data_IF_487237357441
#
_entry.id   IF_487237357441
#
_cell.length_a   1.000
_cell.length_b   1.000
_cell.length_c   1.000
_cell.angle_alpha   90.00
_cell.angle_beta   90.00
_cell.angle_gamma   90.00
#
_symmetry.space_group_name_H-M   'P 1'
#
loop_
_entity.id
_entity.type
_entity.pdbx_description
1 polymer ?
#
# COMPACT_ATOMS: atom_id res chain seq x y z
N UNK A 1 5.21 -7.58 -17.67
CA UNK A 1 5.13 -6.75 -16.25
C UNK A 1 6.73 -6.82 -15.80
N UNK A 2 6.94 -5.48 -15.39
CA UNK A 2 8.21 -4.69 -15.35
C UNK A 2 8.57 -5.43 -14.04
N UNK A 3 10.11 -6.18 -13.73
CA UNK A 3 10.62 -6.49 -12.77
C UNK A 3 10.21 -5.77 -11.58
N UNK A 4 11.02 -4.42 -11.82
CA UNK A 4 10.94 -3.32 -10.92
C UNK A 4 9.54 -2.91 -10.52
N UNK A 5 8.73 -2.99 -11.63
CA UNK A 5 7.13 -2.31 -10.92
C UNK A 5 6.46 -4.13 -10.11
N UNK A 6 6.83 -4.91 -10.70
CA UNK A 6 6.91 -6.01 -9.65
C UNK A 6 7.11 -6.08 -8.45
N UNK A 7 8.37 -5.97 -7.78
CA UNK A 7 9.06 -5.57 -6.69
C UNK A 7 8.30 -4.35 -6.08
N UNK A 8 8.47 -3.33 -6.38
CA UNK A 8 7.85 -1.97 -6.04
C UNK A 8 6.15 -2.17 -5.78
N UNK A 9 4.95 -3.26 -6.55
CA UNK A 9 3.89 -3.41 -6.09
C UNK A 9 3.87 -3.97 -4.64
N UNK A 10 5.04 -5.44 -4.98
CA UNK A 10 4.79 -6.29 -3.61
C UNK A 10 5.34 -5.79 -2.41
N UNK A 11 6.18 -5.01 -2.27
CA UNK A 11 6.60 -3.85 -1.54
C UNK A 11 5.45 -2.75 -0.79
N UNK A 12 4.57 -2.50 -1.33
CA UNK A 12 3.71 -1.58 -1.10
C UNK A 12 2.48 -2.25 -0.51
N UNK A 13 2.63 -3.74 -1.15
CA UNK A 13 1.49 -4.88 -0.52
C UNK A 13 1.91 -4.86 0.79
N UNK A 14 3.17 -5.46 1.31
CA UNK A 14 4.05 -5.38 2.81
C UNK A 14 3.51 -4.57 3.57
N UNK A 15 4.04 -3.38 2.70
CA UNK A 15 3.78 -1.59 3.73
C UNK A 15 2.20 -1.62 4.03
N UNK A 16 1.77 -1.99 3.21
CA UNK A 16 -0.17 -2.29 4.08
C UNK A 16 -0.47 -2.57 4.88
N UNK A 17 -0.27 -4.21 4.47
CA UNK A 17 -0.33 -5.54 5.94
C UNK A 17 0.44 -4.60 6.92
N UNK A 18 1.77 -4.20 7.15
CA UNK A 18 1.85 -3.73 8.08
C UNK A 18 1.31 -2.49 8.52
N UNK A 19 1.13 -1.99 8.44
CA UNK A 19 0.08 -0.91 8.71
C UNK A 19 -1.50 -1.56 9.51
N UNK A 20 -2.10 -2.20 8.58
CA UNK A 20 -2.87 -3.25 9.08
C UNK A 20 -3.06 -3.36 10.24
N UNK A 21 -1.80 -4.03 10.42
CA UNK A 21 -1.60 -4.58 11.84
C UNK A 21 -1.21 -3.99 12.75
N UNK A 22 -0.28 -2.96 12.56
CA UNK A 22 -0.13 -1.69 13.34
C UNK A 22 -1.25 -1.23 13.96
N UNK A 23 -2.34 -0.88 13.23
CA UNK A 23 -3.33 -0.01 13.71
C UNK A 23 -4.52 0.01 14.88
N UNK A 24 -3.78 -1.61 15.26
CA UNK A 24 -4.46 -1.93 16.58
C UNK A 24 -4.20 -1.82 17.93
N UNK A 25 -3.19 -1.26 17.70
CA UNK A 25 -1.99 -0.60 18.63
C UNK A 25 -2.45 0.73 18.87
N UNK A 26 -2.96 1.43 18.00
CA UNK A 26 -2.78 2.56 17.81
C UNK A 26 -4.27 3.39 18.72
N UNK A 27 -4.58 4.03 19.86
CA UNK A 27 -5.62 4.95 20.36
C UNK A 27 -6.61 5.72 19.47
N UNK A 28 -5.48 6.69 18.54
CA UNK A 28 -5.91 7.17 17.77
C UNK A 28 -5.90 6.60 16.32
N UNK A 29 -7.26 6.56 15.22
CA UNK A 29 -7.07 5.99 14.27
C UNK A 29 -7.01 6.66 13.02
N UNK A 30 -7.29 7.60 13.13
CA UNK A 30 -8.05 8.45 12.05
C UNK A 30 -6.54 8.92 11.62
N UNK A 31 -5.51 9.93 11.84
CA UNK A 31 -4.22 9.75 10.93
C UNK A 31 -3.39 8.87 10.51
N UNK A 32 -3.61 7.54 11.04
CA UNK A 32 -3.44 6.47 10.40
C UNK A 32 -4.23 6.11 9.20
N UNK A 33 -5.49 5.84 9.54
CA UNK A 33 -6.27 5.86 8.27
C UNK A 33 -5.95 6.43 7.23
N UNK A 34 -6.14 7.99 7.01
CA UNK A 34 -5.36 8.61 5.85
C UNK A 34 -4.28 8.37 5.64
N UNK A 35 -2.87 7.87 6.28
CA UNK A 35 -2.19 7.20 5.86
C UNK A 35 -1.90 6.02 5.24
N UNK A 36 -2.73 5.01 5.04
CA UNK A 36 -3.12 3.82 5.10
C UNK A 36 -4.04 3.74 4.00
N UNK A 37 -4.57 4.80 3.56
CA UNK A 37 -5.50 5.38 2.28
C UNK A 37 -4.59 5.64 1.20
N UNK A 38 -3.16 6.59 1.65
CA UNK A 38 -2.47 6.98 0.67
C UNK A 38 -1.50 5.77 -0.04
N UNK A 39 -1.20 4.59 0.67
CA UNK A 39 -0.55 2.98 0.51
C UNK A 39 -1.49 2.85 -0.16
N UNK A 40 -3.04 2.66 0.06
CA UNK A 40 -4.26 2.10 -1.09
C UNK A 40 -3.81 2.51 -2.06
N UNK A 41 -4.00 3.53 -2.53
CA UNK A 41 -4.22 4.62 -4.06
C UNK A 41 -2.80 4.24 -4.65
N UNK A 42 -1.28 4.58 -4.03
CA UNK A 42 -1.00 4.02 -4.59
C UNK A 42 -0.44 2.44 -5.36
N UNK A 43 -0.78 1.01 -4.40
CA UNK A 43 -0.97 -0.06 -4.63
C UNK A 43 -2.10 0.31 -6.42
N UNK A 44 -3.30 0.68 -6.13
CA UNK A 44 -4.07 0.81 -6.96
C UNK A 44 -3.67 1.24 -8.47
N UNK A 45 -2.55 2.50 -8.34
CA UNK A 45 -2.04 2.80 -9.19
C UNK A 45 -0.86 2.26 -10.01
N UNK A 46 -0.14 1.13 -9.00
CA UNK A 46 1.16 0.50 -9.47
C UNK A 46 0.07 -0.48 -10.32
N UNK A 47 -0.58 -0.89 -9.96
CA UNK A 47 -1.98 -2.31 -10.59
C UNK A 47 -2.41 -1.63 -11.89
N UNK A 48 -2.57 -0.50 -12.13
CA UNK A 48 -3.19 -0.56 -12.91
C UNK A 48 -2.25 -0.08 -14.29
N UNK A 49 -0.68 0.46 -13.55
CA UNK A 49 0.30 0.39 -14.70
C UNK A 49 0.73 -0.50 -14.94
N UNK A 50 0.63 -1.46 -13.92
CA UNK A 50 0.91 -2.94 -14.45
C UNK A 50 0.59 -3.51 -15.89
N UNK A 51 -0.69 -3.28 -15.79
CA UNK A 51 -1.71 -3.61 -16.93
C UNK A 51 -1.56 -3.24 -18.04
N UNK A 52 -1.48 -1.51 -17.97
CA UNK A 52 -0.82 -0.76 -19.44
C UNK A 52 0.95 -1.53 -20.19
N UNK A 53 1.61 -1.76 -19.61
CA UNK A 53 2.71 -2.30 -19.87
C UNK A 53 3.18 -3.75 -20.06
#
# INVERSE_FOLDING_TARGET
MNEELVKLLNEYKETERCMEMGMNWLNEKEYAKGKLDIVKTIIADLERLSQKV
#
